data_IF_291519123640
#
_entry.id   IF_291519123640
#
_cell.length_a   1.000
_cell.length_b   1.000
_cell.length_c   1.000
_cell.angle_alpha   90.00
_cell.angle_beta   90.00
_cell.angle_gamma   90.00
#
_symmetry.space_group_name_H-M   'P 1'
#
loop_
_entity.id
_entity.type
_entity.pdbx_description
1 polymer ?
#
# COMPACT_ATOMS: atom_id res chain seq x y z
N UNK A 1 -47.61 24.95 14.36
CA UNK A 1 -47.32 25.96 15.44
C UNK A 1 -46.12 26.87 15.10
N UNK A 2 -44.82 26.32 14.91
CA UNK A 2 -43.69 27.19 14.63
C UNK A 2 -43.65 27.72 13.17
N UNK A 3 -43.99 27.76 12.82
CA UNK A 3 -43.74 27.90 10.52
C UNK A 3 -44.34 29.58 10.93
N UNK A 4 -46.28 29.19 11.45
CA UNK A 4 -46.53 31.01 11.91
C UNK A 4 -45.66 31.82 12.25
N UNK A 5 -45.22 31.76 13.02
CA UNK A 5 -44.13 32.45 13.91
C UNK A 5 -42.87 32.90 13.28
N UNK A 6 -42.34 31.98 12.55
CA UNK A 6 -41.39 32.23 11.69
C UNK A 6 -41.59 33.35 10.36
N UNK A 7 -43.30 33.06 9.95
CA UNK A 7 -43.31 34.14 8.65
C UNK A 7 -44.38 35.28 9.32
N UNK A 8 -44.49 35.18 10.66
CA UNK A 8 -45.15 37.01 10.99
C UNK A 8 -43.48 37.53 11.52
N UNK A 9 -42.47 37.22 11.90
CA UNK A 9 -41.29 37.90 11.99
C UNK A 9 -40.73 37.89 11.02
N UNK A 10 -40.51 37.11 9.56
CA UNK A 10 -40.43 37.81 8.14
C UNK A 10 -41.02 38.29 7.71
N UNK A 11 -42.01 39.19 8.15
CA UNK A 11 -43.04 39.78 7.19
C UNK A 11 -43.31 41.57 8.00
N UNK A 12 -42.25 41.74 9.28
CA UNK A 12 -42.18 43.06 9.99
C UNK A 12 -40.86 43.31 9.52
N UNK A 13 -39.85 42.75 8.90
CA UNK A 13 -38.58 43.37 8.96
C UNK A 13 -38.79 44.25 7.65
N UNK A 14 -38.13 45.97 7.75
CA UNK A 14 -39.04 46.99 6.87
C UNK A 14 -37.59 47.13 6.11
N UNK A 15 -36.39 46.68 5.81
CA UNK A 15 -35.50 46.65 5.23
C UNK A 15 -34.42 45.31 4.83
N UNK A 16 -35.05 44.88 3.64
CA UNK A 16 -34.39 43.52 3.68
C UNK A 16 -33.12 43.46 3.22
N UNK A 17 -32.45 44.45 2.21
CA UNK A 17 -31.38 44.56 1.63
C UNK A 17 -29.95 44.34 2.26
N UNK A 18 -30.39 45.05 2.83
CA UNK A 18 -28.78 44.93 4.48
C UNK A 18 -28.23 44.17 4.50
N UNK A 19 -29.68 43.56 5.23
CA UNK A 19 -29.51 42.26 6.23
C UNK A 19 -29.46 41.13 5.46
N UNK A 20 -29.17 41.07 4.30
CA UNK A 20 -28.95 39.64 3.21
C UNK A 20 -27.42 39.24 3.01
N UNK A 21 -26.52 40.75 3.31
CA UNK A 21 -25.00 40.50 3.59
C UNK A 21 -24.91 40.24 4.63
N UNK A 22 -25.14 39.76 5.80
CA UNK A 22 -25.00 39.16 6.59
C UNK A 22 -25.71 38.53 7.48
N UNK A 23 -26.71 38.02 7.13
CA UNK A 23 -27.89 37.28 8.19
C UNK A 23 -27.86 35.72 7.58
N UNK A 24 -26.51 35.42 6.73
CA UNK A 24 -27.00 34.07 5.80
C UNK A 24 -25.99 33.07 7.65
N UNK A 25 -25.40 33.96 8.46
CA UNK A 25 -25.00 33.47 9.91
C UNK A 25 -25.89 33.24 10.80
N UNK A 26 -26.85 34.23 11.01
CA UNK A 26 -27.90 34.08 11.56
C UNK A 26 -29.09 33.05 10.98
N UNK A 27 -29.19 33.28 10.07
CA UNK A 27 -30.26 32.18 9.03
C UNK A 27 -29.58 30.58 9.55
N UNK A 28 -28.38 30.60 9.95
CA UNK A 28 -27.62 28.78 10.30
C UNK A 28 -28.00 28.84 11.26
N UNK A 29 -27.69 29.84 12.29
CA UNK A 29 -27.87 29.56 13.58
C UNK A 29 -29.39 29.60 13.89
N UNK A 30 -30.57 29.81 13.44
CA UNK A 30 -31.83 29.57 13.66
C UNK A 30 -32.42 28.49 12.93
N UNK A 31 -31.64 27.96 12.63
CA UNK A 31 -32.74 26.27 12.32
C UNK A 31 -31.99 25.61 12.92
N UNK A 32 -32.78 25.29 14.29
CA UNK A 32 -32.43 24.21 14.47
C UNK A 32 -33.20 22.59 14.81
N UNK A 33 -32.94 21.83 14.23
CA UNK A 33 -33.49 20.26 13.88
C UNK A 33 -33.89 20.13 12.64
N UNK A 34 -33.78 19.39 11.98
CA UNK A 34 -34.42 18.57 10.76
C UNK A 34 -33.72 17.83 9.70
N UNK A 35 -32.34 17.01 10.00
CA UNK A 35 -32.00 15.85 9.69
C UNK A 35 -31.41 15.76 8.00
N UNK A 36 -32.22 16.33 7.36
CA UNK A 36 -31.63 16.15 5.48
C UNK A 36 -30.68 16.40 4.78
N UNK A 37 -30.12 18.60 5.71
CA UNK A 37 -28.82 18.72 5.51
C UNK A 37 -27.45 18.46 5.91
N UNK A 38 -28.09 17.85 7.16
CA UNK A 38 -26.62 17.03 8.09
C UNK A 38 -26.73 15.63 7.12
N UNK A 39 -27.19 15.41 6.55
CA UNK A 39 -27.39 13.72 5.47
C UNK A 39 -26.23 14.69 4.53
N UNK A 40 -26.51 15.59 3.61
CA UNK A 40 -25.58 16.49 2.58
C UNK A 40 -24.52 16.61 2.98
N UNK A 41 -24.00 17.17 4.20
CA UNK A 41 -22.94 17.85 4.76
C UNK A 41 -22.22 16.51 5.41
N UNK A 42 -22.75 15.62 5.81
CA UNK A 42 -22.00 14.23 6.05
C UNK A 42 -21.95 13.31 4.72
N UNK A 43 -22.72 13.26 3.58
CA UNK A 43 -22.62 13.02 1.94
C UNK A 43 -21.18 13.72 1.79
N UNK A 44 -21.39 15.49 1.95
CA UNK A 44 -19.98 15.97 1.43
C UNK A 44 -18.59 15.28 2.35
N UNK A 45 -18.70 15.24 3.74
CA UNK A 45 -17.48 14.99 4.33
C UNK A 45 -17.02 13.74 4.05
N UNK A 46 -17.69 12.86 4.32
CA UNK A 46 -17.66 11.18 3.60
C UNK A 46 -17.72 11.35 1.94
N UNK A 47 -17.44 12.11 1.24
CA UNK A 47 -17.16 11.87 -0.06
C UNK A 47 -15.71 12.71 0.13
N UNK A 48 -15.29 14.02 1.05
CA UNK A 48 -13.77 14.10 0.74
C UNK A 48 -13.08 13.68 1.85
N UNK A 49 -13.82 12.57 2.89
CA UNK A 49 -12.89 11.78 3.39
C UNK A 49 -12.35 10.86 2.41
N UNK A 50 -13.23 10.36 1.36
CA UNK A 50 -12.89 9.37 0.96
C UNK A 50 -12.01 10.00 -0.44
N UNK A 51 -12.16 10.94 -0.95
CA UNK A 51 -11.37 11.20 -1.94
C UNK A 51 -10.07 11.95 -1.23
N UNK A 52 -9.68 11.92 0.33
CA UNK A 52 -8.62 11.61 0.75
C UNK A 52 -8.07 10.81 1.02
N UNK A 53 -8.84 9.41 1.10
CA UNK A 53 -8.38 8.00 1.36
C UNK A 53 -7.84 7.36 0.06
N UNK A 54 -8.59 7.98 -1.34
CA UNK A 54 -7.85 7.69 -2.74
C UNK A 54 -6.93 8.47 -3.35
N UNK A 55 -6.89 9.56 -2.23
CA UNK A 55 -5.42 10.29 -2.71
C UNK A 55 -4.12 9.60 -2.00
N UNK A 56 -4.54 9.38 -0.61
CA UNK A 56 -3.37 8.60 0.06
C UNK A 56 -2.80 7.26 -0.73
N UNK A 57 -4.40 6.53 -1.12
CA UNK A 57 -4.16 5.14 -1.76
C UNK A 57 -3.09 5.36 -3.05
N UNK A 58 -3.37 6.64 -3.66
CA UNK A 58 -2.56 6.96 -4.83
C UNK A 58 -1.27 7.50 -4.30
N UNK A 59 -0.96 8.39 -3.68
CA UNK A 59 0.65 8.18 -3.21
C UNK A 59 1.09 7.09 -2.70
N UNK A 60 0.51 6.38 -2.16
CA UNK A 60 1.23 4.80 -2.11
C UNK A 60 1.54 4.59 -2.97
N UNK A 61 0.92 4.44 -3.58
CA UNK A 61 0.86 3.37 -5.42
C UNK A 61 2.09 4.44 -5.91
N UNK A 62 2.43 5.68 -5.72
CA UNK A 62 3.78 6.52 -6.45
C UNK A 62 4.64 6.00 -6.25
N UNK A 63 4.61 5.79 -4.77
CA UNK A 63 5.76 5.60 -4.08
C UNK A 63 6.29 4.37 -4.23
N UNK A 64 5.50 3.46 -3.73
CA UNK A 64 5.48 2.03 -4.53
C UNK A 64 6.35 1.66 -5.81
N UNK A 65 6.42 2.04 -6.87
CA UNK A 65 5.95 2.22 -8.31
C UNK A 65 7.31 2.91 -8.50
N UNK A 66 7.85 4.01 -7.76
CA UNK A 66 9.16 4.70 -8.13
C UNK A 66 10.47 4.46 -7.66
N UNK A 67 10.52 4.14 -6.28
CA UNK A 67 11.57 3.50 -6.05
C UNK A 67 12.09 2.34 -5.08
N UNK A 68 12.90 1.10 -6.15
CA UNK A 68 13.15 -0.07 -5.66
C UNK A 68 13.44 -0.64 -4.40
N UNK A 69 13.80 0.18 -3.69
CA UNK A 69 14.60 -0.39 -2.45
C UNK A 69 14.07 0.23 -1.32
N UNK A 70 14.82 1.90 -1.06
CA UNK A 70 14.74 2.74 0.04
C UNK A 70 13.37 3.15 0.25
N UNK A 71 12.63 3.08 -0.74
CA UNK A 71 11.27 4.15 -0.48
C UNK A 71 10.16 3.29 -0.24
N UNK A 72 10.07 1.67 0.17
CA UNK A 72 8.86 0.80 0.65
C UNK A 72 9.04 0.78 1.92
N UNK A 73 9.89 0.74 2.64
CA UNK A 73 10.13 0.94 4.03
C UNK A 73 9.47 2.24 4.74
N UNK A 74 9.75 3.37 3.79
CA UNK A 74 9.63 4.99 4.36
C UNK A 74 8.06 4.69 3.59
N UNK A 75 7.63 4.47 2.75
CA UNK A 75 6.47 4.60 1.92
C UNK A 75 4.90 4.03 3.10
N UNK A 76 5.67 2.50 3.22
CA UNK A 76 4.83 1.66 4.81
C UNK A 76 4.82 1.95 5.73
N UNK A 77 5.52 2.66 6.34
CA UNK A 77 5.62 3.34 7.49
C UNK A 77 4.39 4.85 7.46
N UNK A 78 4.86 5.49 6.20
CA UNK A 78 3.89 6.45 6.23
C UNK A 78 2.24 6.29 5.72
N UNK A 79 2.16 5.30 4.73
CA UNK A 79 1.04 4.50 4.83
C UNK A 79 0.63 4.11 6.20
N UNK A 80 0.94 3.09 7.01
CA UNK A 80 0.57 2.92 8.41
C UNK A 80 -0.10 3.90 9.01
N UNK A 81 0.68 5.13 9.34
CA UNK A 81 0.47 5.97 9.96
C UNK A 81 -0.68 6.68 9.56
N UNK A 82 -1.05 7.07 8.03
CA UNK A 82 -2.17 7.69 7.94
C UNK A 82 -3.42 6.81 7.98
N UNK A 83 -2.95 5.79 7.41
CA UNK A 83 -4.60 4.57 7.69
C UNK A 83 -4.95 4.51 9.50
N UNK A 84 -4.01 4.46 10.12
CA UNK A 84 -3.97 4.28 11.51
C UNK A 84 -5.31 6.03 12.11
N UNK A 85 -4.55 7.26 11.66
CA UNK A 85 -4.74 7.87 11.68
C UNK A 85 -6.66 8.14 11.20
N UNK A 86 -6.50 8.03 9.93
CA UNK A 86 -7.45 7.55 9.27
C UNK A 86 -8.67 6.98 9.66
N UNK A 87 -8.78 5.63 10.21
CA UNK A 87 -9.09 4.72 10.56
C UNK A 87 -9.77 5.31 12.25
N UNK A 88 -8.89 5.98 12.85
CA UNK A 88 -9.26 6.43 14.05
C UNK A 88 -10.01 7.77 14.09
N UNK A 89 -10.02 8.54 13.12
CA UNK A 89 -10.83 9.57 13.25
C UNK A 89 -12.06 9.33 12.74
N UNK A 90 -12.17 7.88 11.31
CA UNK A 90 -13.56 7.55 11.14
C UNK A 90 -14.41 6.85 12.10
N UNK A 91 -13.52 6.07 12.91
CA UNK A 91 -14.06 5.63 13.97
C UNK A 91 -14.57 6.52 15.21
N UNK A 92 -14.07 7.16 15.59
CA UNK A 92 -14.50 8.13 16.47
C UNK A 92 -16.11 8.96 15.71
N UNK A 93 -15.81 9.16 14.89
CA UNK A 93 -16.98 10.17 14.28
C UNK A 93 -18.45 9.05 14.05
N UNK A 94 -18.14 8.09 13.98
CA UNK A 94 -19.39 7.19 13.57
C UNK A 94 -19.98 5.98 14.40
N UNK A 95 -18.45 6.62 16.01
CA UNK A 95 -18.93 5.63 17.23
C UNK A 95 -19.19 6.65 18.17
N UNK A 96 -18.73 7.83 18.41
CA UNK A 96 -19.05 8.41 19.02
C UNK A 96 -20.42 8.95 19.69
N UNK A 97 -20.72 9.50 18.55
CA UNK A 97 -22.64 9.77 18.55
C UNK A 97 -23.72 8.07 19.65
N UNK A 98 -23.27 6.77 18.94
CA UNK A 98 -23.45 5.89 19.55
C UNK A 98 -23.56 5.90 21.35
N UNK A 99 -24.82 5.98 22.71
CA UNK A 99 -24.13 5.40 23.88
C UNK A 99 -23.65 3.91 23.90
N UNK A 100 -24.11 3.18 23.57
CA UNK A 100 -23.50 2.08 23.61
C UNK A 100 -22.05 1.68 23.37
N UNK A 101 -21.56 2.34 22.36
CA UNK A 101 -19.81 1.98 21.90
C UNK A 101 -18.85 2.06 22.68
N UNK A 102 -17.87 1.26 22.80
CA UNK A 102 -16.85 1.38 23.51
C UNK A 102 -15.73 2.20 23.43
N UNK A 103 -16.07 3.17 21.68
CA UNK A 103 -15.38 4.14 21.68
C UNK A 103 -15.84 5.47 21.66
N UNK A 104 -15.40 6.17 22.48
CA UNK A 104 -16.07 7.69 23.17
C UNK A 104 -14.87 8.53 22.93
N UNK A 105 -13.52 8.38 22.93
CA UNK A 105 -12.50 9.12 22.54
C UNK A 105 -11.50 9.19 22.12
N UNK A 106 -10.85 10.52 21.31
CA UNK A 106 -10.00 9.91 20.41
C UNK A 106 -9.00 9.19 20.69
N UNK A 107 -8.35 8.92 21.99
CA UNK A 107 -6.98 8.57 22.49
C UNK A 107 -7.37 6.48 22.46
N UNK A 108 -8.48 6.76 22.65
CA UNK A 108 -9.47 5.34 22.59
C UNK A 108 -9.63 4.76 21.06
N UNK A 109 -9.97 5.52 20.45
CA UNK A 109 -10.07 5.24 18.80
C UNK A 109 -8.69 5.19 18.00
N UNK A 110 -7.70 6.22 18.78
CA UNK A 110 -6.08 5.56 18.18
C UNK A 110 -6.04 4.44 18.52
N UNK A 111 -5.59 4.19 19.88
CA UNK A 111 -5.42 2.57 20.35
C UNK A 111 -6.10 1.68 19.46
N UNK A 112 -7.64 1.84 19.40
CA UNK A 112 -8.14 0.61 18.40
C UNK A 112 -7.87 0.65 16.99
N UNK A 113 -7.46 1.83 16.11
CA UNK A 113 -6.61 1.57 14.97
C UNK A 113 -5.20 0.80 15.29
N UNK A 114 -4.62 1.33 15.78
CA UNK A 114 -3.03 1.30 16.12
C UNK A 114 -3.17 -0.99 16.01
N UNK A 115 -4.09 -1.24 17.56
CA UNK A 115 -4.49 -2.78 17.57
C UNK A 115 -5.10 -3.43 16.73
N UNK A 116 -6.23 -3.44 15.56
CA UNK A 116 -6.72 -3.17 14.76
C UNK A 116 -5.77 -3.36 13.50
N UNK A 117 -5.18 -2.52 13.05
CA UNK A 117 -4.20 -2.69 11.92
C UNK A 117 -2.92 -3.87 11.91
N UNK A 118 -2.17 -3.88 13.41
CA UNK A 118 -0.82 -4.37 13.72
C UNK A 118 -1.69 -5.80 13.99
N UNK A 119 -3.16 -5.98 14.01
CA UNK A 119 -3.70 -7.87 14.03
C UNK A 119 -3.66 -8.15 15.12
N UNK A 120 -3.60 -7.27 16.01
CA UNK A 120 -3.30 -7.74 17.50
C UNK A 120 -4.88 -7.80 17.77
N UNK A 121 -5.77 -6.88 17.95
CA UNK A 121 -7.56 -7.56 18.20
C UNK A 121 -7.16 -7.54 19.73
N UNK A 122 -7.21 -6.88 20.67
CA UNK A 122 -7.14 -7.35 22.21
C UNK A 122 -8.86 -7.13 22.81
N UNK A 123 -9.84 -6.62 21.77
CA UNK A 123 -11.26 -6.53 21.61
C UNK A 123 -11.78 -6.03 22.91
N UNK A 124 -10.63 -4.83 23.61
CA UNK A 124 -11.11 -4.17 24.73
C UNK A 124 -11.96 -2.70 24.45
N UNK A 125 -12.05 -2.30 22.51
CA UNK A 125 -12.54 -1.88 22.14
C UNK A 125 -13.24 -2.47 20.78
N UNK A 126 -14.03 -2.05 20.16
CA UNK A 126 -14.67 -2.61 18.77
C UNK A 126 -15.96 -1.75 18.70
N UNK A 127 -16.25 -1.92 17.24
CA UNK A 127 -17.12 -1.18 16.17
C UNK A 127 -18.77 -2.11 16.77
N UNK A 128 -19.74 -1.09 17.55
CA UNK A 128 -20.92 -1.49 17.40
C UNK A 128 -22.23 -1.49 16.33
N UNK A 129 -21.60 -0.11 15.74
CA UNK A 129 -22.37 0.06 14.49
C UNK A 129 -22.29 -0.24 13.04
N UNK A 130 -23.52 -0.36 12.28
CA UNK A 130 -23.07 -0.62 10.81
C UNK A 130 -22.01 0.07 9.86
N UNK A 131 -21.59 1.25 10.06
CA UNK A 131 -20.82 1.89 9.63
C UNK A 131 -19.79 1.55 10.22
N UNK A 132 -19.73 1.72 11.50
CA UNK A 132 -18.15 1.06 12.05
C UNK A 132 -17.66 -0.24 11.54
N UNK A 133 -18.50 -1.02 11.53
CA UNK A 133 -17.77 -2.44 10.99
C UNK A 133 -17.63 -2.20 9.50
N UNK A 134 -18.17 -1.75 8.98
CA UNK A 134 -17.71 -1.71 7.28
C UNK A 134 -16.30 -0.92 7.60
N UNK A 135 -16.00 -0.06 8.12
CA UNK A 135 -14.79 0.57 8.57
C UNK A 135 -13.31 -0.38 8.76
N UNK A 136 -14.17 -1.06 10.13
CA UNK A 136 -13.03 -1.98 10.72
C UNK A 136 -12.94 -2.79 9.41
N UNK A 137 -14.02 -3.74 8.82
CA UNK A 137 -13.40 -4.43 7.54
C UNK A 137 -12.23 -3.96 6.62
N UNK A 138 -12.76 -3.03 6.00
CA UNK A 138 -11.89 -1.85 5.44
C UNK A 138 -10.20 -1.83 5.85
N UNK A 139 -10.31 -1.39 7.32
CA UNK A 139 -9.23 -1.15 8.13
C UNK A 139 -8.19 -2.47 7.81
N UNK A 140 -9.04 -3.71 8.09
CA UNK A 140 -8.15 -4.58 8.30
C UNK A 140 -7.20 -5.52 7.49
N UNK A 141 -8.41 -5.22 6.37
CA UNK A 141 -7.81 -5.88 5.06
C UNK A 141 -6.55 -4.72 4.35
N UNK A 142 -6.46 -3.29 4.40
CA UNK A 142 -5.56 -2.73 4.58
C UNK A 142 -4.03 -3.14 5.42
N UNK A 143 -4.45 -3.15 6.75
CA UNK A 143 -3.35 -3.83 7.28
C UNK A 143 -3.07 -4.77 7.07
N UNK A 144 -3.77 -6.05 6.64
CA UNK A 144 -2.83 -7.24 6.18
C UNK A 144 -2.62 -7.16 5.07
N UNK A 145 -2.75 -6.65 4.10
CA UNK A 145 -2.43 -5.74 2.93
C UNK A 145 -1.06 -5.64 2.93
N UNK A 146 -0.70 -4.63 3.82
CA UNK A 146 0.41 -4.00 4.47
C UNK A 146 1.46 -4.91 4.61
N UNK A 147 1.42 -5.59 5.73
CA UNK A 147 2.15 -6.87 6.48
C UNK A 147 2.60 -7.88 5.21
N UNK A 148 1.79 -8.00 4.79
CA UNK A 148 1.98 -8.56 3.16
C UNK A 148 2.72 -8.69 2.46
N UNK A 149 2.71 -7.19 1.86
CA UNK A 149 3.83 -6.42 1.34
C UNK A 149 5.18 -5.94 2.17
N UNK A 150 5.34 -5.92 2.82
CA UNK A 150 6.44 -5.85 3.87
C UNK A 150 7.35 -7.28 4.01
N UNK A 151 6.52 -8.49 4.49
CA UNK A 151 6.76 -9.62 4.01
C UNK A 151 7.46 -9.84 3.01
N UNK A 152 6.90 -9.77 1.64
CA UNK A 152 6.98 -9.60 0.45
C UNK A 152 8.77 -8.80 0.26
N UNK A 153 8.75 -7.93 0.35
CA UNK A 153 9.85 -7.25 0.87
C UNK A 153 10.12 -7.68 1.03
N UNK A 154 11.29 -8.53 2.16
CA UNK A 154 11.53 -9.05 3.14
C UNK A 154 11.74 -10.36 1.98
N UNK A 155 11.26 -10.99 1.18
CA UNK A 155 11.57 -12.31 0.84
C UNK A 155 11.73 -11.60 -0.10
N UNK A 156 11.97 -10.36 -1.35
CA UNK A 156 12.73 -10.51 -2.05
C UNK A 156 13.91 -9.98 -2.29
N UNK A 157 14.33 -9.38 -0.83
CA UNK A 157 15.57 -9.28 -0.01
C UNK A 157 16.62 -10.74 -0.72
N UNK A 158 16.27 -11.46 0.32
CA UNK A 158 16.68 -13.10 0.24
C UNK A 158 16.55 -13.36 -1.23
N UNK A 159 15.43 -13.48 -2.45
CA UNK A 159 15.88 -14.08 -3.59
C UNK A 159 17.22 -12.89 -4.36
N UNK A 160 17.54 -11.91 -4.33
CA UNK A 160 18.22 -10.95 -4.83
C UNK A 160 19.33 -11.32 -4.71
N UNK A 161 19.83 -11.84 -3.19
CA UNK A 161 20.99 -12.32 -3.13
C UNK A 161 20.88 -13.30 -3.80
N UNK A 162 20.41 -14.48 -3.40
CA UNK A 162 20.95 -15.83 -4.42
C UNK A 162 20.92 -15.63 -6.08
N UNK A 163 20.17 -14.65 -6.74
CA UNK A 163 19.83 -14.52 -8.25
C UNK A 163 21.20 -13.87 -8.48
N UNK A 164 22.18 -13.08 -7.72
CA UNK A 164 23.72 -12.69 -7.39
C UNK A 164 24.38 -13.65 -7.26
N UNK A 165 24.55 -14.30 -6.57
CA UNK A 165 25.53 -15.83 -6.46
C UNK A 165 25.25 -16.37 -7.12
N UNK A 166 24.10 -16.75 -8.57
CA UNK A 166 23.63 -17.61 -9.64
C UNK A 166 24.29 -17.25 -10.56
N UNK A 167 24.33 -15.79 -10.53
CA UNK A 167 24.98 -14.68 -12.10
C UNK A 167 26.25 -15.02 -11.88
N UNK A 168 26.90 -15.17 -10.70
CA UNK A 168 28.56 -15.34 -10.58
C UNK A 168 28.59 -16.94 -10.71
N UNK A 169 28.07 -17.82 -10.44
CA UNK A 169 28.78 -18.79 -10.44
C UNK A 169 28.28 -19.40 -11.91
N UNK A 170 27.19 -18.98 -12.72
CA UNK A 170 26.84 -19.05 -13.96
C UNK A 170 28.17 -18.54 -14.59
N UNK A 171 28.68 -17.46 -14.56
CA UNK A 171 29.36 -16.95 -15.54
C UNK A 171 30.87 -17.34 -15.57
N UNK A 172 31.26 -17.59 -14.10
CA UNK A 172 32.66 -18.30 -13.95
C UNK A 172 32.90 -19.46 -14.81
N UNK A 173 31.04 -20.98 -14.68
CA UNK A 173 30.74 -22.02 -14.91
C UNK A 173 31.16 -21.59 -16.67
N UNK A 174 30.57 -20.93 -17.49
CA UNK A 174 31.29 -20.69 -19.00
C UNK A 174 32.60 -20.14 -18.90
N UNK A 175 32.67 -19.30 -17.91
CA UNK A 175 34.84 -19.04 -18.44
C UNK A 175 35.54 -20.63 -18.31
N UNK A 176 35.25 -21.16 -17.31
CA UNK A 176 36.22 -22.38 -17.68
C UNK A 176 35.66 -23.26 -18.35
N UNK A 177 34.12 -23.80 -18.84
CA UNK A 177 34.27 -23.95 -20.43
C UNK A 177 34.82 -23.50 -21.17
N UNK A 178 34.72 -22.41 -21.63
CA UNK A 178 35.44 -21.20 -23.24
C UNK A 178 36.96 -21.89 -22.50
N UNK A 179 37.86 -21.84 -21.93
CA UNK A 179 38.68 -22.35 -21.15
C UNK A 179 39.13 -24.00 -21.79
N UNK A 180 38.68 -24.89 -21.45
CA UNK A 180 38.45 -25.82 -21.64
C UNK A 180 38.42 -26.06 -23.21
N UNK A 181 37.47 -25.53 -23.59
CA UNK A 181 37.30 -25.58 -25.53
C UNK A 181 38.42 -24.81 -25.80
N UNK A 182 39.17 -24.13 -25.84
CA UNK A 182 40.84 -23.63 -25.70
C UNK A 182 41.36 -24.29 -26.29
N UNK A 183 41.70 -25.00 -24.78
CA UNK A 183 42.75 -26.41 -24.48
C UNK A 183 43.02 -27.54 -25.19
N UNK A 184 41.44 -27.80 -25.87
CA UNK A 184 41.00 -29.04 -26.48
C UNK A 184 41.23 -28.50 -27.92
N UNK A 185 40.71 -27.19 -28.39
CA UNK A 185 41.03 -27.11 -29.83
C UNK A 185 42.87 -27.25 -30.23
N UNK A 186 43.79 -26.48 -28.77
CA UNK A 186 44.82 -26.65 -29.04
C UNK A 186 45.67 -27.87 -28.79
N UNK A 187 45.15 -29.29 -28.35
CA UNK A 187 45.39 -30.38 -28.57
C UNK A 187 45.23 -31.28 -29.91
N UNK A 188 44.32 -30.63 -30.09
CA UNK A 188 43.40 -31.85 -31.42
C UNK A 188 44.62 -30.73 -32.66
N UNK A 189 45.12 -29.76 -32.73
CA UNK A 189 45.99 -29.42 -33.57
C UNK A 189 47.51 -29.56 -33.00
N UNK A 190 47.72 -29.91 -32.02
CA UNK A 190 49.02 -30.45 -31.82
C UNK A 190 49.13 -31.62 -32.09
N UNK A 191 48.05 -32.81 -31.91
CA UNK A 191 47.96 -34.02 -32.78
C UNK A 191 47.86 -33.95 -33.87
N UNK A 192 46.91 -33.47 -34.73
CA UNK A 192 47.38 -33.32 -35.81
C UNK A 192 48.41 -32.78 -36.94
N UNK A 193 49.44 -31.85 -36.22
CA UNK A 193 50.75 -31.83 -36.76
C UNK A 193 51.50 -32.96 -36.42
N UNK A 194 51.33 -33.73 -35.16
CA UNK A 194 52.04 -34.86 -35.08
C UNK A 194 51.74 -36.21 -36.19
N UNK A 195 50.79 -36.48 -36.22
CA UNK A 195 50.15 -37.11 -37.70
C UNK A 195 50.79 -36.86 -38.78
N UNK A 196 50.71 -35.49 -39.31
CA UNK A 196 51.27 -34.90 -40.83
C UNK A 196 52.95 -35.65 -40.77
N UNK A 197 53.90 -34.97 -39.44
CA UNK A 197 54.98 -35.02 -39.22
C UNK A 197 55.35 -36.40 -39.10
N UNK A 198 54.58 -37.18 -38.84
CA UNK A 198 55.41 -39.14 -39.22
C UNK A 198 55.13 -39.01 -40.19
N UNK A 199 56.50 -39.84 -40.74
CA UNK A 199 57.00 -40.16 -42.09
C UNK A 199 56.30 -41.40 -42.15
N UNK A 200 55.51 -41.75 -43.30
CA UNK A 200 55.10 -42.88 -43.28
C UNK A 200 56.12 -43.82 -43.44
N UNK A 201 56.46 -44.77 -42.81
CA UNK A 201 57.24 -45.72 -42.80
C UNK A 201 57.51 -46.45 -41.97
N UNK A 202 56.54 -47.04 -42.13
CA UNK A 202 56.96 -48.75 -41.51
C UNK A 202 55.87 -49.92 -42.37
N UNK A 203 57.22 -50.26 -42.89
CA UNK A 203 56.97 -51.37 -43.66
C UNK A 203 56.76 -52.81 -42.89
N UNK A 204 55.57 -53.45 -43.30
CA UNK A 204 55.16 -55.11 -43.32
C UNK A 204 55.45 -55.82 -44.74
N UNK A 205 56.11 -56.48 -45.33
CA UNK A 205 56.53 -56.95 -45.92
C UNK A 205 57.88 -57.81 -45.62
N UNK A 206 58.25 -58.37 -44.44
CA UNK A 206 59.22 -59.39 -44.83
C UNK A 206 58.61 -60.84 -44.12
N UNK A 207 58.66 -61.59 -44.87
CA UNK A 207 57.67 -62.71 -44.30
C UNK A 207 57.22 -63.27 -45.40
N UNK A 208 57.16 -64.38 -46.30
CA UNK A 208 58.17 -65.79 -45.99
C UNK A 208 58.91 -66.22 -47.35
N UNK A 209 59.94 -66.94 -46.92
CA UNK A 209 60.39 -68.33 -47.52
C UNK A 209 60.27 -68.17 -49.66
#
# INVERSE_FOLDING_TARGET
LFFLDFWMRLQQAEDKLRFMRWGWIDLLASVPAGGLQAAKLFRAFQVLRVLRAIKSLRLIWRILFRNRAEGIVASAATATMLLVAFGALTMLLVEAPNPQSSINTPEEALWWAFVTVTTVGYGDFYPVTTEGRIVAVLLMVSGVGLFGSFAAYIGSLFVADRHAEHQSADAEMLHRLLLQMESLTEEVRTLKQRLESQPTGRDHSQGAQ
#
